data_IF_072594402964
#
_entry.id   IF_072594402964
#
_cell.length_a   1.000
_cell.length_b   1.000
_cell.length_c   1.000
_cell.angle_alpha   90.00
_cell.angle_beta   90.00
_cell.angle_gamma   90.00
#
_symmetry.space_group_name_H-M   'P 1'
#
loop_
_entity.id
_entity.type
_entity.pdbx_description
1 polymer ?
#
# COMPACT_ATOMS: atom_id res chain seq x y z
N UNK A 1 -10.42 -5.58 5.89
CA UNK A 1 -8.98 -6.04 6.24
C UNK A 1 -8.52 -6.69 4.87
N UNK A 2 -7.21 -6.75 4.35
CA UNK A 2 -6.79 -7.84 3.67
C UNK A 2 -6.15 -9.17 3.88
N UNK A 3 -5.94 -10.21 3.10
CA UNK A 3 -5.47 -11.38 3.25
C UNK A 3 -4.01 -11.67 2.36
N UNK A 4 -3.17 -12.01 2.52
CA UNK A 4 -2.04 -12.35 1.75
C UNK A 4 -1.72 -13.03 0.72
N UNK A 5 -3.03 -13.50 0.07
CA UNK A 5 -3.29 -14.20 -0.52
C UNK A 5 -3.59 -13.84 -2.35
N UNK A 6 -4.39 -12.25 -2.11
CA UNK A 6 -4.36 -11.27 -3.00
C UNK A 6 -3.36 -10.71 -3.53
N UNK A 7 -3.15 -10.87 -5.31
CA UNK A 7 -1.89 -10.50 -6.23
C UNK A 7 -1.76 -8.85 -6.18
N UNK A 8 -2.07 -8.10 -5.32
CA UNK A 8 -1.46 -6.88 -5.41
C UNK A 8 -0.65 -6.17 -5.05
N UNK A 9 -0.47 -5.03 -4.92
CA UNK A 9 0.86 -4.10 -4.10
C UNK A 9 0.83 -4.16 -2.60
N UNK A 10 -0.72 -4.72 -2.09
CA UNK A 10 -0.29 -4.62 -0.88
C UNK A 10 -0.22 -6.00 -0.25
N UNK A 11 0.55 -5.92 0.92
CA UNK A 11 0.74 -7.38 1.90
C UNK A 11 -0.94 -7.77 2.55
N UNK A 12 -1.36 -7.76 1.64
CA UNK A 12 -3.10 -8.14 2.87
C UNK A 12 -3.97 -8.76 1.77
N UNK A 13 -4.91 -9.81 2.73
CA UNK A 13 -5.94 -10.22 2.07
C UNK A 13 -7.56 -9.49 2.26
N UNK A 14 -7.93 -8.89 1.49
CA UNK A 14 -9.49 -8.68 1.92
C UNK A 14 -10.45 -9.40 1.79
N UNK A 15 -10.75 -9.18 3.09
CA UNK A 15 -11.53 -10.18 4.28
C UNK A 15 -13.13 -9.82 3.98
N UNK A 16 -13.03 -8.44 4.32
CA UNK A 16 -14.08 -7.68 4.45
C UNK A 16 -14.14 -6.54 4.03
N UNK A 17 -15.35 -5.67 3.26
CA UNK A 17 -15.62 -4.43 3.16
C UNK A 17 -16.90 -3.92 3.91
N UNK A 18 -17.20 -2.68 3.95
CA UNK A 18 -18.53 -2.07 4.49
C UNK A 18 -19.56 -1.80 3.10
N UNK A 19 -20.57 -1.94 3.67
CA UNK A 19 -21.89 -1.99 2.74
C UNK A 19 -21.91 -0.62 1.73
N UNK A 20 -20.98 0.41 2.46
CA UNK A 20 -21.17 1.19 1.23
C UNK A 20 -19.32 1.25 0.69
N UNK A 21 -18.93 0.01 0.17
CA UNK A 21 -18.15 -0.16 -0.48
C UNK A 21 -18.41 -1.12 -1.55
N UNK A 22 -18.05 -1.07 -3.07
CA UNK A 22 -17.75 -2.36 -3.69
C UNK A 22 -16.30 -2.39 -4.50
N UNK A 23 -15.70 -3.62 -4.11
CA UNK A 23 -14.37 -3.66 -4.49
C UNK A 23 -14.34 -4.25 -5.80
N UNK A 24 -13.06 -3.55 -6.42
CA UNK A 24 -12.83 -4.40 -7.62
C UNK A 24 -11.63 -4.88 -7.52
N UNK A 25 -11.31 -6.24 -7.73
CA UNK A 25 -10.09 -6.96 -7.65
C UNK A 25 -9.15 -6.54 -9.06
N UNK A 26 -7.50 -6.84 -9.00
CA UNK A 26 -6.90 -6.72 -10.18
C UNK A 26 -6.86 -8.03 -10.52
N UNK A 27 -7.35 -8.02 -11.97
CA UNK A 27 -7.09 -9.17 -12.53
C UNK A 27 -6.05 -9.53 -13.30
N UNK A 28 -4.78 -8.83 -13.23
CA UNK A 28 -3.66 -9.18 -13.84
C UNK A 28 -2.62 -7.68 -13.35
N UNK A 29 -1.78 -8.34 -12.91
CA UNK A 29 -0.34 -7.26 -12.41
C UNK A 29 0.52 -7.26 -13.44
N UNK A 30 1.06 -5.77 -14.14
CA UNK A 30 1.93 -5.82 -15.04
C UNK A 30 3.28 -4.85 -14.52
N UNK A 31 4.09 -5.31 -15.14
CA UNK A 31 5.69 -4.46 -14.93
C UNK A 31 5.46 -3.24 -15.72
N UNK A 32 5.43 -2.07 -15.00
CA UNK A 32 5.92 -0.53 -15.47
C UNK A 32 7.18 0.37 -14.87
N UNK A 33 8.27 -0.09 -15.52
CA UNK A 33 9.12 0.50 -14.93
C UNK A 33 9.57 1.54 -16.05
N UNK A 34 10.73 2.52 -15.74
CA UNK A 34 11.48 3.14 -16.71
C UNK A 34 12.67 3.19 -15.80
N UNK A 35 13.98 3.41 -16.57
CA UNK A 35 15.46 3.39 -16.65
C UNK A 35 15.68 3.50 -14.86
N UNK A 36 15.00 4.51 -14.54
CA UNK A 36 15.17 5.56 -13.30
C UNK A 36 14.74 4.90 -11.77
N UNK A 37 13.20 4.07 -12.57
CA UNK A 37 12.78 3.61 -11.84
C UNK A 37 12.00 1.95 -11.63
N UNK A 38 12.96 1.34 -12.59
CA UNK A 38 12.58 -0.33 -12.74
C UNK A 38 11.55 -1.26 -11.45
N UNK A 39 11.38 -1.45 -12.47
CA UNK A 39 10.66 -2.97 -11.53
C UNK A 39 9.19 -2.41 -10.71
N UNK A 40 8.32 -1.50 -11.03
CA UNK A 40 7.02 -0.75 -10.81
C UNK A 40 5.73 -2.19 -10.96
N UNK A 41 5.49 -2.52 -10.01
CA UNK A 41 4.35 -3.30 -10.71
C UNK A 41 3.22 -2.41 -9.97
N UNK A 42 1.83 -2.55 -11.62
CA UNK A 42 0.58 -1.82 -11.60
C UNK A 42 -0.32 -3.16 -11.29
N UNK A 43 -1.38 -3.03 -10.63
CA UNK A 43 -2.60 -3.67 -10.84
C UNK A 43 -3.28 -3.17 -11.64
N UNK A 44 -3.99 -3.60 -12.72
CA UNK A 44 -4.62 -4.01 -13.51
C UNK A 44 -6.47 -4.50 -13.43
N UNK A 45 -7.65 -3.96 -13.26
CA UNK A 45 -9.10 -4.31 -13.02
C UNK A 45 -9.52 -4.41 -14.29
N UNK A 46 -9.93 -5.62 -14.43
CA UNK A 46 -11.20 -6.12 -15.38
C UNK A 46 -11.68 -5.50 -15.62
N UNK A 47 -12.43 -4.45 -16.75
CA UNK A 47 -13.47 -3.67 -17.39
C UNK A 47 -15.02 -4.43 -17.06
N UNK A 48 -15.03 -5.59 -17.09
CA UNK A 48 -16.29 -5.99 -16.72
C UNK A 48 -16.63 -6.06 -15.16
N UNK A 49 -15.62 -6.51 -14.09
CA UNK A 49 -16.13 -6.14 -12.77
C UNK A 49 -15.82 -4.86 -12.79
N UNK A 50 -15.44 -3.77 -13.47
CA UNK A 50 -15.50 -2.19 -12.92
C UNK A 50 -16.94 -2.16 -13.27
N UNK A 51 -17.45 -3.09 -14.41
CA UNK A 51 -18.79 -2.80 -15.02
C UNK A 51 -20.01 -3.16 -14.56
N UNK A 52 -19.67 -4.75 -13.86
CA UNK A 52 -20.66 -5.01 -12.92
C UNK A 52 -20.50 -4.33 -11.27
N UNK A 53 -19.21 -3.68 -11.03
CA UNK A 53 -19.55 -2.96 -9.59
C UNK A 53 -20.46 -1.77 -9.63
N UNK A 54 -20.48 -1.41 -10.85
CA UNK A 54 -21.02 0.03 -11.00
C UNK A 54 -22.32 -0.37 -11.52
N UNK A 55 -23.08 -1.37 -12.06
CA UNK A 55 -24.70 -1.99 -12.19
C UNK A 55 -25.38 -2.74 -10.69
N UNK A 56 -24.10 -2.86 -9.91
CA UNK A 56 -24.71 -3.66 -8.58
C UNK A 56 -24.76 -2.03 -7.98
N UNK A 57 -23.90 -0.74 -8.03
CA UNK A 57 -25.14 0.30 -7.45
C UNK A 57 -26.17 0.89 -8.17
N UNK A 58 -26.06 0.69 -9.23
CA UNK A 58 -27.40 1.72 -10.01
C UNK A 58 -28.78 0.75 -10.06
N UNK A 59 -28.40 -0.59 -10.05
CA UNK A 59 -29.42 -0.83 -9.47
C UNK A 59 -30.45 -0.88 -8.15
N UNK A 60 -29.08 -0.79 -7.19
CA UNK A 60 -29.74 -0.25 -5.74
C UNK A 60 -30.85 0.51 -5.89
N UNK A 61 -32.01 0.26 -5.26
CA UNK A 61 -33.08 1.38 -4.69
C UNK A 61 -32.46 2.40 -4.04
N UNK A 62 -32.42 3.67 -4.48
CA UNK A 62 -32.28 5.46 -3.97
C UNK A 62 -32.01 5.28 -2.13
N UNK A 63 -32.99 5.13 -1.50
CA UNK A 63 -33.05 4.69 -0.44
C UNK A 63 -31.71 3.86 0.31
N UNK A 64 -31.73 2.76 0.44
CA UNK A 64 -30.38 2.06 0.39
C UNK A 64 -28.94 2.52 -0.19
N UNK A 65 -29.73 3.26 -1.30
CA UNK A 65 -28.20 3.31 -1.55
C UNK A 65 -27.52 5.29 -0.72
N UNK A 66 -28.71 5.78 -0.68
CA UNK A 66 -28.40 7.24 0.57
C UNK A 66 -28.44 6.68 1.52
N UNK A 67 -28.53 5.62 2.11
CA UNK A 67 -28.30 4.95 3.98
C UNK A 67 -26.65 4.69 3.52
N UNK A 68 -26.55 3.85 2.70
CA UNK A 68 -25.24 3.53 2.34
C UNK A 68 -24.21 4.47 2.41
N UNK A 69 -24.47 5.76 1.26
CA UNK A 69 -23.64 6.96 1.25
C UNK A 69 -23.55 7.47 2.68
N UNK A 70 -23.99 7.87 3.65
CA UNK A 70 -24.22 8.36 4.83
C UNK A 70 -23.68 7.52 5.70
N UNK A 71 -23.49 6.43 5.40
CA UNK A 71 -22.63 5.20 6.43
C UNK A 71 -21.48 5.44 6.22
N UNK A 72 -20.80 5.79 4.67
CA UNK A 72 -19.43 5.70 4.04
C UNK A 72 -19.15 6.85 4.37
N UNK A 73 -20.03 8.37 4.47
CA UNK A 73 -19.80 9.72 4.59
C UNK A 73 -18.88 9.68 6.27
N UNK A 74 -19.92 9.31 7.29
CA UNK A 74 -19.77 9.40 8.13
C UNK A 74 -18.49 8.30 8.74
N UNK A 75 -17.95 7.17 7.91
CA UNK A 75 -16.87 6.95 8.29
C UNK A 75 -15.80 7.14 7.48
N UNK A 76 -15.72 8.16 6.88
CA UNK A 76 -14.34 9.14 6.55
C UNK A 76 -14.71 10.51 6.95
N UNK A 77 -15.75 10.57 7.86
CA UNK A 77 -15.61 12.34 8.78
C UNK A 77 -14.97 11.78 10.13
N UNK A 78 -15.18 10.59 10.61
CA UNK A 78 -15.10 10.14 12.02
C UNK A 78 -13.45 9.74 12.18
N UNK A 79 -13.05 10.40 13.12
CA UNK A 79 -11.44 10.23 13.59
C UNK A 79 -10.52 9.42 13.62
N UNK A 80 -11.63 7.62 13.33
CA UNK A 80 -10.25 6.53 13.27
C UNK A 80 -10.01 6.38 11.53
N UNK A 81 -10.95 7.28 10.67
CA UNK A 81 -10.51 7.06 9.25
C UNK A 81 -8.97 7.94 8.73
N UNK A 82 -9.06 8.98 9.72
CA UNK A 82 -7.78 9.83 9.19
C UNK A 82 -8.28 10.77 7.88
N UNK A 83 -9.05 10.16 7.31
CA UNK A 83 -9.34 10.82 5.95
C UNK A 83 -9.75 12.11 5.81
N UNK A 84 -10.78 12.49 6.87
CA UNK A 84 -10.97 14.07 7.30
C UNK A 84 -9.79 14.95 7.15
N UNK A 85 -9.46 16.27 6.49
CA UNK A 85 -8.48 17.14 6.90
C UNK A 85 -7.69 17.50 8.71
N UNK A 86 -9.10 17.56 9.41
CA UNK A 86 -8.75 17.26 10.59
C UNK A 86 -7.71 16.02 11.27
N UNK A 87 -8.47 14.93 10.86
CA UNK A 87 -8.15 13.56 11.20
C UNK A 87 -6.40 13.34 10.44
N UNK A 88 -6.15 13.48 9.06
CA UNK A 88 -4.81 13.62 8.72
C UNK A 88 -3.91 14.32 9.28
N UNK A 89 -4.49 15.67 10.04
CA UNK A 89 -3.46 16.56 10.61
C UNK A 89 -2.85 16.51 11.65
N UNK A 90 -4.13 15.70 12.46
CA UNK A 90 -3.86 15.04 13.43
C UNK A 90 -2.62 13.80 13.90
N UNK A 91 -3.05 12.85 12.32
CA UNK A 91 -2.34 11.70 12.77
C UNK A 91 -0.59 11.71 12.22
N UNK A 92 -0.70 13.03 11.41
CA UNK A 92 0.62 13.21 11.03
C UNK A 92 1.40 14.39 11.96
N UNK A 93 1.19 14.87 12.90
CA UNK A 93 1.78 14.99 13.81
C UNK A 93 2.15 13.93 14.83
N UNK A 94 1.02 13.22 15.28
CA UNK A 94 1.65 12.24 16.06
C UNK A 94 2.82 11.11 15.60
N UNK A 95 2.50 11.04 13.96
CA UNK A 95 3.73 10.57 13.51
C UNK A 95 4.91 11.12 13.18
N UNK A 96 4.42 12.65 13.19
CA UNK A 96 6.15 13.10 13.42
C UNK A 96 6.64 13.18 14.96
N UNK A 97 5.90 12.99 15.78
CA UNK A 97 6.41 13.22 17.19
C UNK A 97 6.89 11.62 17.35
N UNK A 98 6.04 10.62 16.96
CA UNK A 98 6.46 9.18 17.38
C UNK A 98 8.13 8.96 16.20
N UNK A 99 8.45 9.53 14.99
CA UNK A 99 9.52 9.77 14.12
C UNK A 99 10.76 10.33 14.94
N UNK A 100 10.53 11.53 15.93
CA UNK A 100 11.32 12.19 16.56
C UNK A 100 12.05 11.35 18.03
N UNK A 101 11.15 10.47 18.33
CA UNK A 101 11.23 9.63 19.37
C UNK A 101 12.31 8.39 18.80
N UNK A 102 11.68 8.25 18.10
CA UNK A 102 12.16 6.38 17.81
C UNK A 102 13.50 6.69 16.42
N UNK A 103 13.68 8.08 15.88
CA UNK A 103 14.45 7.84 14.99
C UNK A 103 16.15 7.94 15.77
N UNK A 104 16.91 7.35 14.83
CA UNK A 104 18.24 7.12 15.64
C UNK A 104 18.96 7.26 14.28
N UNK A 105 20.11 7.97 14.46
CA UNK A 105 21.29 8.65 12.89
C UNK A 105 21.58 7.00 12.63
N UNK A 106 21.51 7.03 10.90
CA UNK A 106 21.99 6.21 10.54
C UNK A 106 23.53 5.85 10.32
N UNK A 107 24.69 5.19 10.77
CA UNK A 107 25.75 4.95 10.61
C UNK A 107 26.59 5.39 9.31
N UNK A 108 26.90 6.70 9.44
CA UNK A 108 27.96 6.90 8.24
C UNK A 108 28.75 5.86 7.51
N UNK A 109 28.76 5.93 6.11
CA UNK A 109 30.07 4.93 6.05
C UNK A 109 31.08 5.70 5.76
N UNK A 110 32.46 4.62 6.65
CA UNK A 110 33.45 4.86 6.52
C UNK A 110 34.34 4.75 5.49
N UNK A 111 35.19 5.61 4.88
CA UNK A 111 35.82 5.07 3.78
C UNK A 111 37.55 4.38 4.40
N UNK A 112 38.02 3.30 4.43
CA UNK A 112 38.87 2.70 5.03
C UNK A 112 40.00 2.64 3.54
N UNK A 113 41.21 3.23 3.70
CA UNK A 113 42.14 3.28 3.00
C UNK A 113 42.80 1.22 3.28
N UNK A 114 42.97 0.55 2.21
CA UNK A 114 43.47 -0.82 2.47
C UNK A 114 44.70 -0.57 1.85
N UNK A 115 46.07 -0.51 3.38
CA UNK A 115 47.55 -0.04 3.23
C UNK A 115 48.18 -1.35 2.85
N UNK A 116 47.67 -2.58 3.19
CA UNK A 116 48.11 -3.55 2.85
C UNK A 116 46.84 -4.84 2.27
N UNK A 117 46.98 -5.55 0.90
CA UNK A 117 46.11 -6.70 0.45
C UNK A 117 47.34 -7.79 1.44
N UNK A 118 46.80 -8.72 2.06
CA UNK A 118 47.28 -9.40 2.01
C UNK A 118 46.79 -10.61 1.01
N UNK A 119 47.99 -10.91 0.81
CA UNK A 119 47.64 -11.78 -0.52
C UNK A 119 46.48 -13.22 0.14
N UNK A 120 45.23 -13.38 -0.47
CA UNK A 120 44.48 -14.37 -0.02
C UNK A 120 44.61 -15.33 -0.70
N UNK A 121 45.71 -16.38 0.03
CA UNK A 121 45.69 -17.71 -0.39
C UNK A 121 44.42 -18.14 -1.33
N UNK A 122 44.49 -18.80 -2.34
CA UNK A 122 43.74 -19.12 -3.32
C UNK A 122 42.92 -20.31 -2.08
N UNK A 123 41.40 -20.48 -2.07
CA UNK A 123 41.17 -21.75 -1.38
C UNK A 123 40.96 -22.23 -2.77
N UNK A 124 41.22 -23.68 -2.85
CA UNK A 124 41.93 -24.45 -3.73
C UNK A 124 40.67 -24.68 -4.58
N UNK A 125 40.11 -24.30 -5.81
CA UNK A 125 39.09 -25.07 -6.57
C UNK A 125 38.71 -26.64 -6.13
N UNK A 126 38.07 -26.71 -5.24
CA UNK A 126 37.49 -28.44 -5.28
C UNK A 126 36.40 -28.50 -6.47
N UNK A 127 37.50 -29.36 -7.06
CA UNK A 127 36.32 -29.93 -9.01
C UNK A 127 35.59 -31.16 -7.96
#
# INVERSE_FOLDING_TARGET
EFDTHFPSNHDGTYKKHANWAKPVFPACRSVQGSPVTPYIFDDRCDFRDVADAMMYWYKMDDKTRYEYGMEGRDWVRGDESYMSAKGMSKRMAECIEECFEKWTPRKRAALYKIEQIKEIENPGVIV
#
